data_IF_386507084165
#
_entry.id   IF_386507084165
#
_cell.length_a   1.000
_cell.length_b   1.000
_cell.length_c   1.000
_cell.angle_alpha   90.00
_cell.angle_beta   90.00
_cell.angle_gamma   90.00
#
_symmetry.space_group_name_H-M   'P 1'
#
loop_
_entity.id
_entity.type
_entity.pdbx_description
1 polymer ?
#
# COMPACT_ATOMS: atom_id res chain seq x y z
N UNK A 1 5.51 -7.72 9.10
CA UNK A 1 5.71 -7.07 9.92
C UNK A 1 4.55 -6.68 10.62
N UNK A 2 4.23 -6.49 11.56
CA UNK A 2 3.08 -5.65 12.15
C UNK A 2 3.74 -5.58 14.30
N UNK A 3 3.89 -4.44 14.30
CA UNK A 3 4.62 -4.06 14.75
C UNK A 3 4.53 -2.47 15.19
N UNK A 4 5.28 -2.05 16.69
CA UNK A 4 5.35 -0.24 16.26
C UNK A 4 6.80 -0.14 15.06
N UNK A 5 6.20 0.47 14.20
CA UNK A 5 7.31 0.80 12.67
C UNK A 5 6.55 0.79 11.67
N UNK A 6 7.23 -0.01 10.75
CA UNK A 6 6.64 0.27 9.07
C UNK A 6 6.20 -1.40 8.93
N UNK A 7 4.90 -0.94 8.50
CA UNK A 7 3.86 -1.98 8.29
C UNK A 7 4.16 -1.80 6.29
N UNK A 8 4.12 -3.57 6.16
CA UNK A 8 4.35 -3.98 4.54
C UNK A 8 2.91 -4.73 4.22
N UNK A 9 2.32 -4.37 2.93
CA UNK A 9 1.18 -5.70 2.44
C UNK A 9 2.03 -5.69 0.92
N UNK A 10 1.29 -6.26 0.36
CA UNK A 10 1.71 -6.99 -1.05
C UNK A 10 0.30 -6.95 -1.87
N UNK A 11 0.35 -6.58 -3.15
CA UNK A 11 -1.08 -6.81 -3.66
C UNK A 11 -0.14 -8.14 -4.95
N UNK A 12 -1.03 -8.70 -5.10
CA UNK A 12 -0.82 -9.64 -5.89
C UNK A 12 -1.85 -10.00 -7.02
N UNK A 13 -1.45 -9.94 -8.32
CA UNK A 13 -2.26 -9.86 -9.74
C UNK A 13 -2.94 -11.06 -9.56
N UNK A 14 -2.81 -12.13 -9.00
CA UNK A 14 -3.31 -13.92 -8.71
C UNK A 14 -3.66 -14.05 -7.39
N UNK A 15 -5.26 -14.99 -7.24
CA UNK A 15 -5.43 -15.46 -6.08
C UNK A 15 -6.19 -16.92 -6.34
N UNK A 16 -4.99 -17.83 -7.43
CA UNK A 16 -5.77 -18.83 -8.04
C UNK A 16 -6.29 -18.85 -9.44
N UNK A 17 -6.77 -19.86 -9.97
CA UNK A 17 -7.30 -20.36 -11.17
C UNK A 17 -8.18 -19.17 -11.46
N UNK A 18 -7.67 -18.60 -12.32
CA UNK A 18 -9.13 -17.13 -12.95
C UNK A 18 -9.58 -16.65 -11.48
N UNK A 19 -8.48 -16.22 -10.93
CA UNK A 19 -9.22 -15.44 -9.15
C UNK A 19 -8.37 -14.52 -9.19
N UNK A 20 -8.73 -13.23 -8.71
CA UNK A 20 -8.09 -12.42 -8.20
C UNK A 20 -8.22 -11.61 -6.91
N UNK A 21 -7.56 -11.70 -5.71
CA UNK A 21 -8.16 -10.51 -4.43
C UNK A 21 -8.19 -8.89 -4.53
N UNK A 22 -8.76 -8.56 -3.93
CA UNK A 22 -9.25 -6.99 -4.07
C UNK A 22 -7.35 -6.71 -3.65
N UNK A 23 -6.92 -5.17 -4.66
CA UNK A 23 -6.20 -4.72 -4.89
C UNK A 23 -6.05 -3.99 -3.76
N UNK A 24 -7.28 -3.42 -2.83
CA UNK A 24 -7.01 -2.28 -1.75
C UNK A 24 -6.64 -3.24 -0.16
N UNK A 25 -5.25 -2.07 -0.12
CA UNK A 25 -4.27 -2.29 1.42
C UNK A 25 -5.02 -1.50 2.15
N UNK A 26 -5.03 -2.42 3.48
CA UNK A 26 -5.43 -1.49 4.61
C UNK A 26 -4.20 -1.41 5.42
N UNK A 27 -4.03 -0.24 6.18
CA UNK A 27 -2.89 0.18 7.48
C UNK A 27 -3.24 0.32 8.29
N UNK A 28 -3.20 -0.24 9.20
CA UNK A 28 -3.79 0.27 10.53
C UNK A 28 -2.58 0.99 11.58
N UNK A 29 -3.03 2.04 11.58
CA UNK A 29 -1.80 2.79 12.57
C UNK A 29 -2.00 3.39 14.01
N UNK A 30 -3.22 2.85 14.58
CA UNK A 30 -3.64 3.18 15.87
C UNK A 30 -3.85 4.66 16.15
N UNK A 31 -3.12 4.80 17.04
CA UNK A 31 -2.73 6.00 17.97
C UNK A 31 -0.84 7.26 16.89
N UNK A 32 -0.83 6.51 16.21
CA UNK A 32 0.63 6.54 15.43
C UNK A 32 0.19 7.86 14.40
N UNK A 33 1.05 8.64 13.86
CA UNK A 33 0.76 9.47 12.67
C UNK A 33 1.29 8.61 11.45
N UNK A 34 0.52 9.26 10.42
CA UNK A 34 1.08 8.50 9.21
C UNK A 34 2.52 9.67 8.64
N UNK A 35 3.38 8.81 8.20
CA UNK A 35 4.84 9.25 8.18
C UNK A 35 4.35 9.86 6.21
N UNK A 36 5.27 8.56 5.20
CA UNK A 36 4.98 8.16 4.22
C UNK A 36 4.68 7.08 3.86
N UNK A 37 3.84 6.78 2.36
CA UNK A 37 3.85 5.38 1.90
C UNK A 37 4.76 5.09 0.70
N UNK A 38 5.38 4.34 0.57
CA UNK A 38 6.27 3.43 -0.54
C UNK A 38 6.06 2.92 -0.81
N UNK A 39 5.42 2.48 -2.58
CA UNK A 39 5.02 1.82 -3.47
C UNK A 39 6.13 1.44 -3.82
N UNK A 40 6.30 0.08 -3.86
CA UNK A 40 7.27 -0.46 -5.05
C UNK A 40 6.47 -1.30 -5.96
N UNK A 41 6.78 -0.74 -7.19
CA UNK A 41 6.02 -1.35 -8.24
C UNK A 41 6.78 -2.45 -9.49
N UNK A 42 5.90 -3.25 -10.02
CA UNK A 42 6.26 -4.48 -10.46
C UNK A 42 7.54 -3.99 -11.64
N UNK A 43 7.45 -2.76 -12.31
CA UNK A 43 8.77 -2.27 -13.10
C UNK A 43 9.88 -1.68 -12.24
N UNK A 44 9.82 -1.84 -11.65
CA UNK A 44 11.27 -1.22 -10.42
C UNK A 44 10.69 -0.14 -10.14
N UNK A 45 9.88 0.52 -10.14
CA UNK A 45 9.67 1.85 -10.00
C UNK A 45 9.22 2.21 -8.64
N UNK A 46 10.24 3.15 -7.77
CA UNK A 46 9.59 3.47 -6.69
C UNK A 46 8.84 4.74 -6.43
N UNK A 47 7.60 4.63 -6.08
CA UNK A 47 6.92 6.19 -5.83
C UNK A 47 7.02 6.03 -4.10
N UNK A 48 6.91 7.40 -3.68
CA UNK A 48 6.65 7.87 -2.46
C UNK A 48 5.42 8.64 -2.14
N UNK A 49 4.63 8.53 -1.32
CA UNK A 49 3.73 9.44 -1.18
C UNK A 49 3.86 9.78 0.08
N UNK A 50 3.61 11.31 0.35
CA UNK A 50 3.35 12.54 1.59
C UNK A 50 2.36 13.02 1.89
N UNK A 51 1.56 13.22 2.88
CA UNK A 51 0.86 14.23 3.28
C UNK A 51 -0.74 13.66 2.83
N UNK A 52 -0.52 12.39 2.72
CA UNK A 52 -2.24 11.62 2.72
C UNK A 52 -2.65 12.21 4.06
N UNK A 53 -4.03 11.85 3.89
CA UNK A 53 -5.13 12.26 4.94
C UNK A 53 -5.34 10.23 5.43
N UNK A 54 -5.67 10.16 6.74
CA UNK A 54 -6.05 8.85 6.85
C UNK A 54 -7.71 8.68 6.89
N UNK A 55 -7.81 7.24 7.46
CA UNK A 55 -9.15 6.89 7.21
C UNK A 55 -9.91 7.57 5.86
N UNK A 56 -8.80 7.49 4.82
CA UNK A 56 -9.74 7.66 3.33
C UNK A 56 -9.04 6.67 2.26
N UNK A 57 -9.36 6.18 1.24
CA UNK A 57 -9.46 5.45 -0.03
C UNK A 57 -8.65 6.11 -0.62
N UNK A 58 -7.11 6.22 -0.77
CA UNK A 58 -6.30 6.84 -1.95
C UNK A 58 -6.18 5.77 -3.13
N UNK A 59 -6.77 6.59 -4.32
CA UNK A 59 -6.33 5.50 -5.54
C UNK A 59 -5.06 6.23 -5.98
N UNK A 60 -4.09 5.64 -6.55
CA UNK A 60 -2.85 5.67 -6.68
C UNK A 60 -2.77 4.54 -8.07
N UNK A 61 -1.71 5.28 -8.95
CA UNK A 61 -1.33 4.89 -10.27
C UNK A 61 0.77 4.92 -9.96
N UNK A 62 0.43 3.93 -11.33
CA UNK A 62 2.37 3.48 -11.07
C UNK A 62 2.64 4.94 -12.52
N UNK A 63 3.85 5.76 -11.99
CA UNK A 63 3.98 7.23 -12.90
C UNK A 63 4.70 6.30 -13.79
N UNK A 64 4.52 7.17 -14.79
CA UNK A 64 4.68 7.03 -16.41
C UNK A 64 6.25 7.02 -16.66
#
# INVERSE_FOLDING_TARGET
EIGPGRQRQVVDGGSGFCSQNDRRLHFGLGDQRLGSVTIQWPSGTTQVLEGLTVDEVHEVKEPR
#
